data_IF_650406361503
#
_entry.id   IF_650406361503
#
_cell.length_a   1.000
_cell.length_b   1.000
_cell.length_c   1.000
_cell.angle_alpha   90.00
_cell.angle_beta   90.00
_cell.angle_gamma   90.00
#
_symmetry.space_group_name_H-M   'P 1'
#
loop_
_entity.id
_entity.type
_entity.pdbx_description
1 polymer ?
#
# COMPACT_ATOMS: atom_id res chain seq x y z
N UNK A 1 25.59 -3.25 -4.00
CA UNK A 1 24.48 -3.13 -4.81
C UNK A 1 23.49 -2.23 -4.07
N UNK A 2 23.89 -1.03 -3.98
CA UNK A 2 22.44 0.02 -3.21
C UNK A 2 21.37 -0.60 -4.06
N UNK A 3 20.41 -0.93 -3.00
CA UNK A 3 18.94 -0.77 -3.94
C UNK A 3 18.31 0.56 -3.73
N UNK A 4 18.44 1.47 -4.49
CA UNK A 4 18.06 2.43 -4.52
C UNK A 4 16.13 2.77 -4.77
N UNK A 5 15.67 1.71 -5.51
CA UNK A 5 14.65 2.12 -6.03
C UNK A 5 14.10 1.07 -5.09
N UNK A 6 12.91 1.31 -4.27
CA UNK A 6 11.80 0.56 -3.70
C UNK A 6 10.90 0.08 -4.13
N UNK A 7 10.70 -1.47 -4.48
CA UNK A 7 9.83 -2.10 -4.62
C UNK A 7 8.15 -2.03 -4.31
N UNK A 8 7.89 -1.68 -2.69
CA UNK A 8 6.77 -1.08 -2.19
C UNK A 8 6.58 0.32 -1.72
N UNK A 9 5.70 0.89 -1.96
CA UNK A 9 5.68 2.58 -1.78
C UNK A 9 4.33 2.91 -1.23
N UNK A 10 3.96 3.06 0.08
CA UNK A 10 2.38 3.64 0.61
C UNK A 10 2.07 4.63 -0.35
N UNK A 11 1.25 4.14 -1.35
CA UNK A 11 0.09 5.07 -1.95
C UNK A 11 -1.06 5.21 -1.38
N UNK A 12 -1.50 6.16 -1.68
CA UNK A 12 -2.74 7.08 -0.68
C UNK A 12 -3.90 5.93 -0.86
N UNK A 13 -4.11 4.83 -2.00
CA UNK A 13 -5.15 3.91 -1.90
C UNK A 13 -5.09 2.90 -1.32
N UNK A 14 -3.67 2.60 -0.60
CA UNK A 14 -3.16 1.42 0.04
C UNK A 14 -3.41 2.06 1.62
N UNK A 15 -3.65 3.11 2.07
CA UNK A 15 -3.39 3.42 3.20
C UNK A 15 -5.34 3.71 3.26
N UNK A 16 -5.99 3.88 2.17
CA UNK A 16 -7.37 4.27 2.40
C UNK A 16 -7.87 2.77 2.72
N UNK A 17 -7.85 1.87 1.55
CA UNK A 17 -8.36 0.60 1.83
C UNK A 17 -7.77 0.02 3.34
N UNK A 18 -6.27 0.33 4.00
CA UNK A 18 -6.18 0.03 5.44
C UNK A 18 -7.16 0.42 6.42
N UNK A 19 -7.54 1.99 6.74
CA UNK A 19 -8.43 2.47 6.95
C UNK A 19 -9.75 1.88 6.74
N UNK A 20 -10.44 1.78 5.33
CA UNK A 20 -11.53 0.93 5.44
C UNK A 20 -12.03 -0.64 6.20
N UNK A 21 -10.55 -1.28 5.81
CA UNK A 21 -10.52 -2.22 7.31
C UNK A 21 -10.83 -2.11 8.75
N UNK A 22 -9.63 -1.31 9.01
CA UNK A 22 -9.89 -0.70 10.29
C UNK A 22 -10.84 -0.16 10.95
N UNK A 23 -12.36 0.28 9.98
CA UNK A 23 -13.35 0.76 10.18
C UNK A 23 -14.56 -0.45 10.59
N UNK A 24 -13.93 -1.50 10.24
CA UNK A 24 -14.98 -2.49 10.78
C UNK A 24 -14.00 -3.43 11.51
N UNK A 25 -13.27 -2.89 12.25
CA UNK A 25 -12.44 -3.67 13.17
C UNK A 25 -11.67 -4.69 12.88
N UNK A 26 -11.67 -4.22 11.54
CA UNK A 26 -10.50 -5.59 10.74
C UNK A 26 -9.05 -4.63 10.75
N UNK A 27 -7.84 -5.17 11.34
CA UNK A 27 -6.54 -4.11 11.58
C UNK A 27 -5.68 -5.06 10.40
N UNK A 28 -6.00 -5.86 9.84
CA UNK A 28 -5.42 -6.98 8.57
C UNK A 28 -4.06 -6.70 7.86
N UNK A 29 -4.73 -5.22 7.40
CA UNK A 29 -4.35 -4.45 5.91
C UNK A 29 -3.39 -3.51 6.48
N UNK A 30 -3.01 -3.38 7.88
CA UNK A 30 -2.55 -1.71 8.34
C UNK A 30 -1.30 -2.69 8.77
N UNK A 31 -1.56 -4.19 9.54
CA UNK A 31 -0.45 -4.74 9.73
C UNK A 31 0.41 -4.91 8.46
N UNK A 32 -0.48 -5.45 7.55
CA UNK A 32 0.36 -5.95 6.35
C UNK A 32 1.14 -4.89 5.66
N UNK A 33 0.52 -3.41 5.67
CA UNK A 33 1.46 -2.69 5.07
C UNK A 33 2.45 -1.95 6.44
N UNK A 34 2.28 -2.39 7.45
CA UNK A 34 3.63 -1.69 8.62
C UNK A 34 5.04 -3.27 7.87
N UNK A 35 4.16 -4.43 7.95
CA UNK A 35 5.49 -5.23 8.31
C UNK A 35 5.98 -5.09 5.81
N UNK A 36 5.06 -5.13 5.47
CA UNK A 36 5.56 -4.84 3.55
C UNK A 36 6.90 -3.46 3.62
N UNK A 37 6.14 -2.19 4.51
CA UNK A 37 7.37 -1.21 4.46
C UNK A 37 8.27 -0.84 5.52
N UNK A 38 8.55 -2.13 6.24
CA UNK A 38 10.15 -1.93 6.74
C UNK A 38 10.73 -3.01 5.57
N UNK A 39 10.59 -3.45 4.62
CA UNK A 39 11.23 -4.05 3.86
C UNK A 39 11.02 -3.98 2.49
N UNK A 40 10.99 -2.53 1.86
CA UNK A 40 10.34 -1.90 0.94
C UNK A 40 11.22 -2.39 -0.36
N UNK A 41 12.63 -2.78 0.01
CA UNK A 41 13.30 -3.13 -1.56
C UNK A 41 12.81 -4.72 -2.07
N UNK A 42 12.91 -5.32 -0.86
CA UNK A 42 12.75 -7.10 -0.86
C UNK A 42 11.20 -7.95 -1.52
N UNK A 43 11.52 -8.58 -2.28
CA UNK A 43 10.07 -8.87 -3.28
C UNK A 43 9.14 -9.49 -2.00
N UNK A 44 8.25 -9.25 -1.91
CA UNK A 44 7.58 -10.13 -0.77
C UNK A 44 6.16 -10.25 -0.95
N UNK A 45 6.06 -12.14 -0.89
CA UNK A 45 4.43 -13.01 -1.24
C UNK A 45 3.30 -11.74 -1.39
N UNK A 46 2.96 -11.85 0.45
CA UNK A 46 2.22 -11.16 1.08
C UNK A 46 1.61 -9.70 0.12
N UNK A 47 2.39 -8.86 -0.13
CA UNK A 47 2.35 -7.51 -0.92
C UNK A 47 2.16 -8.42 -2.53
N UNK A 48 2.83 -9.09 -2.75
CA UNK A 48 2.09 -9.36 -4.26
C UNK A 48 0.56 -9.68 -4.14
N UNK A 49 0.57 -10.60 -3.45
CA UNK A 49 -0.73 -11.39 -3.06
C UNK A 49 -2.04 -9.95 -2.88
N UNK A 50 -1.63 -9.14 -2.46
CA UNK A 50 -2.39 -8.04 -2.14
C UNK A 50 -2.45 -6.59 -2.81
N UNK A 51 -1.43 -7.16 -4.42
CA UNK A 51 -1.52 -6.16 -5.40
C UNK A 51 -0.87 -5.07 -5.04
N UNK A 52 -0.16 -4.89 -4.16
CA UNK A 52 0.96 -3.43 -3.77
C UNK A 52 1.85 -3.16 -4.67
N UNK A 53 2.53 -4.36 -5.85
CA UNK A 53 3.24 -4.13 -7.10
C UNK A 53 2.66 -3.85 -8.21
N UNK A 54 1.34 -3.84 -7.76
CA UNK A 54 0.63 -3.69 -9.38
C UNK A 54 -0.44 -1.78 -9.10
N UNK A 55 -0.20 -1.58 -10.24
CA UNK A 55 -1.33 -0.52 -10.27
C UNK A 55 -2.55 0.11 -9.56
N UNK A 56 -2.91 1.12 -9.33
CA UNK A 56 -3.88 1.10 -8.35
C UNK A 56 -5.25 0.88 -8.84
N UNK A 57 -6.29 0.31 -8.20
CA UNK A 57 -7.45 0.08 -8.47
C UNK A 57 -8.58 1.24 -9.29
N UNK A 58 -9.18 0.58 -10.14
CA UNK A 58 -10.25 1.19 -9.97
C UNK A 58 -10.96 2.01 -9.99
N UNK A 59 -11.23 1.78 -8.80
CA UNK A 59 -11.92 2.96 -8.17
C UNK A 59 -10.85 3.90 -7.18
N UNK A 60 -9.55 3.30 -7.07
CA UNK A 60 -8.57 4.45 -6.67
C UNK A 60 -8.09 5.49 -7.11
N UNK A 61 -8.57 5.56 -8.51
CA UNK A 61 -8.18 6.29 -9.83
C UNK A 61 -9.35 7.57 -9.73
N UNK A 62 -10.41 7.72 -8.64
CA UNK A 62 -11.19 8.81 -8.14
C UNK A 62 -10.20 8.93 -6.88
N UNK A 63 -9.65 8.91 -6.18
CA UNK A 63 -8.58 9.11 -4.87
C UNK A 63 -8.08 10.28 -5.04
N UNK A 64 -8.49 11.82 -5.58
CA UNK A 64 -8.22 12.80 -5.67
C UNK A 64 -7.71 13.12 -4.22
N UNK A 65 -6.47 12.84 -3.92
CA UNK A 65 -5.90 13.33 -3.11
C UNK A 65 -5.59 14.84 -3.22
N UNK A 66 -6.30 15.61 -3.16
CA UNK A 66 -5.88 16.95 -3.86
C UNK A 66 -4.62 17.72 -3.02
N UNK A 67 -3.39 17.55 -4.10
CA UNK A 67 -1.70 17.90 -3.68
C UNK A 67 -2.30 19.39 -4.43
N UNK A 68 -3.08 20.03 -3.76
CA UNK A 68 -3.37 21.55 -3.92
C UNK A 68 -2.61 22.65 -3.32
N UNK A 69 -0.90 22.31 -3.60
CA UNK A 69 -0.58 23.41 -3.19
C UNK A 69 -0.42 24.75 -4.04
#
# INVERSE_FOLDING_TARGET
>A
VSAVNPRYILRNWMAESAVQKANVNDFSEVHLLQHILQHPFRRQQAAEKAGYSLRPPAWAKDLKVSCSS
#
